data_IF_025687040214
#
_entry.id   IF_025687040214
#
_cell.length_a   1.000
_cell.length_b   1.000
_cell.length_c   1.000
_cell.angle_alpha   90.00
_cell.angle_beta   90.00
_cell.angle_gamma   90.00
#
_symmetry.space_group_name_H-M   'P 1'
#
loop_
_entity.id
_entity.type
_entity.pdbx_description
1 polymer ?
#
# COMPACT_ATOMS: atom_id res chain seq x y z
N UNK A 1 12.35 17.17 -6.97
CA UNK A 1 11.39 18.00 -6.98
C UNK A 1 10.59 17.50 -5.31
N UNK A 2 10.73 18.35 -4.70
CA UNK A 2 10.47 17.86 -2.49
C UNK A 2 8.49 17.88 -2.48
N UNK A 3 8.40 17.55 -3.44
CA UNK A 3 6.72 17.45 -3.37
C UNK A 3 6.29 16.24 -4.09
N UNK A 4 5.74 15.70 -4.20
CA UNK A 4 4.51 14.51 -4.25
C UNK A 4 4.03 14.54 -6.09
N UNK A 5 4.16 14.06 -6.59
CA UNK A 5 3.56 13.84 -8.52
C UNK A 5 4.70 13.15 -9.29
N UNK A 6 4.38 13.40 -10.40
CA UNK A 6 5.37 12.96 -11.79
C UNK A 6 5.31 13.51 -12.86
N UNK A 7 5.70 13.79 -13.16
CA UNK A 7 6.38 14.84 -14.17
C UNK A 7 7.08 14.44 -15.97
N UNK A 8 7.10 15.03 -16.90
CA UNK A 8 8.03 14.82 -18.00
C UNK A 8 7.68 13.47 -18.36
N UNK A 9 6.62 12.93 -18.22
CA UNK A 9 6.26 11.77 -18.91
C UNK A 9 6.54 11.98 -20.44
N UNK A 10 6.84 10.94 -21.39
CA UNK A 10 7.66 11.10 -22.98
C UNK A 10 6.40 10.59 -23.89
N UNK A 11 5.33 10.12 -23.46
CA UNK A 11 4.08 10.19 -24.58
C UNK A 11 2.76 11.04 -23.95
N UNK A 12 1.80 11.66 -24.28
CA UNK A 12 1.17 12.40 -23.73
C UNK A 12 -0.02 11.35 -23.62
N UNK A 13 -0.19 10.91 -21.97
CA UNK A 13 -1.31 9.89 -21.09
C UNK A 13 -2.27 10.91 -20.34
N UNK A 14 -2.08 11.91 -20.86
CA UNK A 14 -3.63 12.88 -19.85
C UNK A 14 -4.55 12.01 -20.51
N UNK A 15 -5.34 12.15 -21.35
CA UNK A 15 -6.49 11.60 -21.36
C UNK A 15 -6.56 10.22 -20.87
N UNK A 16 -5.55 9.37 -20.84
CA UNK A 16 -5.60 7.97 -20.15
C UNK A 16 -5.91 7.87 -18.95
N UNK A 17 -4.50 8.93 -18.31
CA UNK A 17 -4.78 8.48 -16.67
C UNK A 17 -5.86 8.85 -16.60
N UNK A 18 -6.71 9.67 -16.94
CA UNK A 18 -7.71 10.92 -16.38
C UNK A 18 -8.75 9.82 -16.24
N UNK A 19 -9.33 9.12 -17.12
CA UNK A 19 -10.36 8.20 -17.12
C UNK A 19 -9.89 7.20 -16.58
N UNK A 20 -8.38 6.44 -16.52
CA UNK A 20 -8.38 5.09 -15.57
C UNK A 20 -8.55 6.41 -14.06
N UNK A 21 -8.43 6.96 -13.46
CA UNK A 21 -7.99 7.34 -12.50
C UNK A 21 -6.65 6.93 -12.44
N UNK A 22 -6.03 6.86 -13.26
CA UNK A 22 -4.18 5.98 -12.84
C UNK A 22 -3.39 6.86 -12.93
N UNK A 23 -3.20 8.32 -13.06
CA UNK A 23 -2.58 9.61 -12.73
C UNK A 23 -0.81 8.75 -12.23
N UNK A 24 -1.18 8.42 -11.29
CA UNK A 24 -0.12 8.00 -10.21
C UNK A 24 0.55 6.41 -10.02
N UNK A 25 0.00 5.40 -10.89
CA UNK A 25 -0.19 4.26 -11.28
C UNK A 25 1.50 4.00 -11.80
N UNK A 26 1.44 4.65 -12.73
CA UNK A 26 3.01 4.67 -13.60
C UNK A 26 4.22 4.54 -13.06
N UNK A 27 4.32 5.44 -11.83
CA UNK A 27 5.51 5.25 -10.73
C UNK A 27 5.57 3.80 -9.72
N UNK A 28 4.30 3.67 -9.37
CA UNK A 28 3.93 2.14 -8.76
C UNK A 28 4.18 1.09 -9.77
N UNK A 29 4.12 0.75 -11.44
CA UNK A 29 4.71 -0.21 -12.08
C UNK A 29 6.21 -0.22 -12.44
N UNK A 30 6.78 1.06 -11.98
CA UNK A 30 7.96 1.17 -12.63
C UNK A 30 8.92 0.25 -11.13
N UNK A 31 8.09 0.83 -9.93
CA UNK A 31 8.59 0.45 -8.49
C UNK A 31 8.77 -1.32 -9.02
N UNK A 32 7.45 -1.92 -9.19
CA UNK A 32 7.49 -3.71 -9.38
C UNK A 32 8.27 -3.44 -10.82
N UNK A 33 8.43 -2.91 -11.51
CA UNK A 33 9.63 -3.48 -12.49
C UNK A 33 11.01 -3.39 -11.84
N UNK A 34 10.97 -2.01 -11.19
CA UNK A 34 12.12 -2.13 -10.54
C UNK A 34 12.50 -2.82 -9.46
N UNK A 35 11.41 -3.72 -8.90
CA UNK A 35 12.08 -4.32 -7.94
C UNK A 35 12.26 -6.30 -8.21
N UNK A 36 11.60 -5.94 -9.39
CA UNK A 36 12.03 -7.62 -10.13
C UNK A 36 13.54 -7.30 -10.85
N UNK A 37 14.00 -6.17 -10.89
CA UNK A 37 15.09 -5.85 -11.63
C UNK A 37 15.38 -5.44 -13.23
N UNK A 38 13.79 -5.62 -14.41
CA UNK A 38 13.83 -4.62 -15.05
C UNK A 38 14.22 -3.43 -15.25
N UNK A 39 13.72 -2.70 -14.22
CA UNK A 39 14.12 -0.98 -14.37
C UNK A 39 15.32 -1.20 -13.35
N UNK A 40 16.48 -0.04 -13.95
CA UNK A 40 17.50 0.06 -13.63
C UNK A 40 17.51 2.02 -13.53
N UNK A 41 18.14 2.02 -12.35
CA UNK A 41 18.62 3.97 -12.05
C UNK A 41 20.18 3.90 -11.58
N UNK A 42 20.31 5.44 -12.36
CA UNK A 42 21.99 5.09 -12.02
C UNK A 42 22.19 5.20 -10.45
N UNK A 43 23.26 5.14 -9.82
CA UNK A 43 23.26 4.56 -8.53
C UNK A 43 24.57 6.23 -8.08
N UNK A 44 24.50 6.84 -9.56
CA UNK A 44 25.01 8.84 -9.09
C UNK A 44 24.71 8.99 -10.19
N UNK A 45 24.09 10.55 -10.16
CA UNK A 45 24.50 11.44 -11.34
C UNK A 45 24.60 13.33 -9.97
N UNK A 46 25.85 13.70 -10.79
CA UNK A 46 26.21 14.88 -10.86
C UNK A 46 25.30 15.73 -11.02
N UNK A 47 25.34 17.20 -10.81
CA UNK A 47 24.97 18.32 -11.21
C UNK A 47 24.63 18.27 -12.56
N UNK A 48 25.73 18.46 -13.80
CA UNK A 48 25.81 18.16 -14.81
C UNK A 48 25.68 17.42 -15.61
N UNK A 49 25.31 16.12 -15.27
CA UNK A 49 24.98 15.13 -15.66
C UNK A 49 23.40 14.90 -15.99
N UNK A 50 23.69 15.07 -18.05
CA UNK A 50 22.43 15.31 -18.71
C UNK A 50 21.59 14.73 -17.95
N UNK A 51 19.98 15.28 -18.06
CA UNK A 51 18.89 14.61 -17.22
C UNK A 51 18.75 13.38 -17.96
N UNK A 52 18.05 13.15 -19.35
CA UNK A 52 18.81 11.78 -19.84
C UNK A 52 19.11 10.03 -19.48
N UNK A 53 20.26 10.91 -18.69
CA UNK A 53 21.31 10.09 -18.61
C UNK A 53 21.48 9.65 -16.79
N UNK A 54 20.51 10.11 -15.87
CA UNK A 54 20.29 10.32 -15.03
C UNK A 54 18.56 9.63 -14.84
N UNK A 55 18.03 9.17 -16.00
CA UNK A 55 16.89 8.68 -15.71
C UNK A 55 16.57 7.29 -15.28
N UNK A 56 15.97 6.48 -14.90
CA UNK A 56 15.58 4.86 -14.83
C UNK A 56 15.50 4.72 -16.58
N UNK A 57 15.69 3.16 -16.52
CA UNK A 57 15.27 2.50 -17.91
C UNK A 57 15.19 1.37 -17.60
N UNK A 58 15.25 0.39 -18.59
CA UNK A 58 14.74 -1.05 -18.72
C UNK A 58 15.96 -1.31 -19.69
N UNK A 59 17.04 -1.24 -19.60
CA UNK A 59 17.93 -2.22 -20.44
C UNK A 59 17.88 -3.50 -21.24
N UNK A 60 17.94 -3.60 -22.03
CA UNK A 60 17.79 -4.76 -23.37
C UNK A 60 18.14 -6.05 -22.56
N UNK A 61 19.85 -6.21 -21.59
CA UNK A 61 20.11 -7.25 -20.92
C UNK A 61 19.34 -7.60 -20.12
N UNK A 62 18.50 -6.44 -19.34
CA UNK A 62 17.43 -7.12 -18.29
C UNK A 62 16.39 -7.83 -19.23
N UNK A 63 16.05 -7.47 -20.13
CA UNK A 63 14.78 -7.70 -20.55
C UNK A 63 15.24 -9.26 -21.17
N UNK A 64 16.45 -9.96 -21.59
CA UNK A 64 16.97 -11.11 -21.91
C UNK A 64 15.85 -11.61 -23.42
N UNK A 65 15.41 -10.52 -24.19
CA UNK A 65 14.89 -10.78 -25.30
C UNK A 65 13.46 -10.99 -25.36
N UNK A 66 13.26 -10.70 -24.01
CA UNK A 66 11.17 -10.49 -23.88
C UNK A 66 10.69 -9.34 -24.82
N UNK A 67 10.18 -9.52 -25.31
CA UNK A 67 8.77 -7.98 -25.47
C UNK A 67 8.57 -7.33 -24.77
N UNK A 68 7.64 -6.29 -25.02
CA UNK A 68 7.02 -5.78 -23.66
C UNK A 68 5.65 -6.31 -23.45
N UNK A 69 5.02 -6.53 -24.01
CA UNK A 69 3.93 -8.05 -23.39
C UNK A 69 4.83 -8.84 -22.60
N UNK A 70 5.41 -9.35 -22.86
CA UNK A 70 5.88 -10.77 -22.01
C UNK A 70 6.65 -9.93 -20.78
N UNK A 71 6.98 -9.12 -20.90
CA UNK A 71 7.71 -8.55 -19.65
C UNK A 71 6.24 -8.38 -18.61
N UNK A 72 5.29 -7.14 -19.11
CA UNK A 72 4.23 -6.66 -18.66
C UNK A 72 3.87 -7.72 -17.62
N UNK A 73 3.50 -9.10 -18.41
CA UNK A 73 3.25 -10.42 -18.35
C UNK A 73 3.46 -11.03 -17.20
N UNK A 74 5.07 -10.80 -17.29
CA UNK A 74 6.38 -12.03 -16.33
C UNK A 74 6.49 -11.08 -15.05
N UNK A 75 5.84 -9.91 -14.79
CA UNK A 75 6.45 -8.69 -13.79
C UNK A 75 5.08 -8.82 -12.72
N UNK A 76 3.74 -9.46 -13.43
CA UNK A 76 2.28 -9.16 -13.17
C UNK A 76 1.66 -7.88 -12.94
N UNK A 77 2.30 -7.03 -13.91
CA UNK A 77 1.60 -5.77 -13.82
C UNK A 77 0.08 -5.50 -14.69
N UNK A 78 -0.22 -6.58 -15.31
CA UNK A 78 -1.80 -7.08 -15.56
C UNK A 78 -2.43 -6.43 -14.26
N UNK A 79 -2.21 -7.44 -13.21
CA UNK A 79 -2.98 -7.60 -12.03
C UNK A 79 -2.63 -6.12 -11.42
N UNK A 80 -2.28 -5.28 -11.46
CA UNK A 80 -1.57 -3.91 -10.58
C UNK A 80 -2.62 -3.10 -10.69
N UNK A 81 -4.07 -3.19 -10.97
CA UNK A 81 -4.80 -2.29 -11.43
C UNK A 81 -6.31 -2.96 -10.48
N UNK A 82 -7.00 -1.97 -10.01
CA UNK A 82 -8.01 -2.61 -9.75
C UNK A 82 -9.37 -2.83 -10.56
N UNK A 83 -8.58 -1.70 -12.55
CA UNK A 83 -9.72 -2.11 -12.95
C UNK A 83 -8.91 -3.07 -13.86
N UNK A 84 -9.56 -4.61 -14.48
CA UNK A 84 -9.04 -5.43 -15.00
C UNK A 84 -9.46 -5.01 -16.56
N UNK A 85 -9.61 -3.78 -16.80
CA UNK A 85 -9.85 -3.21 -18.23
C UNK A 85 -8.51 -2.18 -18.64
N UNK A 86 -7.38 -1.88 -18.25
CA UNK A 86 -6.93 -0.90 -17.79
C UNK A 86 -5.66 -0.95 -18.99
N UNK A 87 -5.13 -2.70 -19.25
CA UNK A 87 -4.52 -2.80 -20.53
C UNK A 87 -5.26 -2.58 -22.26
N UNK A 88 -6.34 -3.40 -21.48
CA UNK A 88 -7.15 -3.61 -22.85
C UNK A 88 -7.68 -1.99 -23.00
N UNK A 89 -7.68 -0.88 -22.79
CA UNK A 89 -7.93 0.45 -22.61
C UNK A 89 -6.66 1.03 -23.49
N UNK A 90 -6.07 0.65 -23.50
CA UNK A 90 -4.57 1.65 -24.18
C UNK A 90 -4.88 1.59 -25.65
N UNK A 91 -5.60 0.55 -26.65
CA UNK A 91 -5.66 0.70 -27.36
C UNK A 91 -6.76 2.20 -28.35
N UNK A 92 -7.86 2.09 -27.23
CA UNK A 92 -8.78 3.35 -27.51
C UNK A 92 -8.20 5.06 -27.28
N UNK A 93 -7.13 4.95 -27.05
CA UNK A 93 -6.52 6.22 -26.77
C UNK A 93 -4.90 6.17 -27.33
N UNK A 94 -4.89 5.28 -28.34
CA UNK A 94 -4.19 4.77 -29.07
C UNK A 94 -2.71 4.68 -28.70
N UNK A 95 -2.55 4.04 -27.84
CA UNK A 95 -1.33 3.58 -26.74
C UNK A 95 -1.30 1.77 -27.40
N UNK A 96 -0.43 1.46 -26.97
CA UNK A 96 0.09 0.17 -26.64
C UNK A 96 0.99 -0.21 -25.50
N UNK A 97 1.40 -1.61 -25.40
CA UNK A 97 2.48 -1.89 -24.50
C UNK A 97 3.78 -1.47 -24.45
N UNK A 98 4.45 -1.78 -25.99
CA UNK A 98 5.33 -0.87 -25.72
C UNK A 98 5.78 0.24 -25.43
N UNK A 99 4.42 1.34 -25.73
CA UNK A 99 4.52 2.69 -25.72
C UNK A 99 4.68 2.81 -23.40
N UNK A 100 3.95 1.64 -23.43
CA UNK A 100 3.27 1.62 -21.57
C UNK A 100 4.91 0.64 -21.28
N UNK A 101 5.55 0.11 -21.50
CA UNK A 101 6.99 -0.12 -21.06
C UNK A 101 7.94 0.64 -21.25
N UNK A 102 7.63 1.53 -22.28
CA UNK A 102 8.33 2.04 -22.99
C UNK A 102 8.82 3.53 -21.42
N UNK A 103 7.51 4.12 -21.04
CA UNK A 103 6.76 5.41 -20.11
C UNK A 103 7.13 4.46 -18.97
N UNK A 104 6.89 3.43 -18.60
CA UNK A 104 7.04 2.64 -17.20
C UNK A 104 8.77 2.99 -16.68
N UNK A 105 9.56 2.46 -18.13
CA UNK A 105 10.83 2.34 -18.23
C UNK A 105 11.81 4.14 -17.80
N UNK A 106 11.00 4.87 -17.95
CA UNK A 106 11.55 6.12 -18.59
C UNK A 106 11.00 6.82 -17.25
N UNK A 107 9.62 6.68 -16.24
CA UNK A 107 9.41 7.39 -15.30
C UNK A 107 9.39 8.55 -14.97
N UNK A 108 10.02 9.50 -16.14
CA UNK A 108 9.97 11.04 -16.00
C UNK A 108 10.73 11.17 -14.92
N UNK A 109 10.30 12.14 -13.76
CA UNK A 109 10.91 13.06 -12.68
C UNK A 109 10.06 12.86 -11.78
N UNK A 110 10.08 11.66 -10.42
CA UNK A 110 9.13 11.60 -9.61
C UNK A 110 9.17 12.58 -8.34
N UNK A 111 8.36 12.76 -7.38
CA UNK A 111 8.52 13.34 -6.81
C UNK A 111 9.04 12.57 -5.53
N UNK A 112 9.59 13.19 -4.39
CA UNK A 112 10.65 11.91 -3.22
C UNK A 112 9.08 11.75 -2.70
N UNK A 113 8.13 12.33 -2.43
CA UNK A 113 7.20 11.88 -1.34
C UNK A 113 6.01 10.38 -1.20
N UNK A 114 6.62 9.98 -2.99
CA UNK A 114 5.20 8.85 -3.01
C UNK A 114 5.89 7.71 -2.97
N UNK A 115 7.11 7.16 -2.58
CA UNK A 115 8.01 5.56 -2.39
C UNK A 115 8.39 6.00 -1.00
N UNK A 116 9.21 5.03 -1.16
CA UNK A 116 10.21 4.53 -0.16
C UNK A 116 11.28 5.68 0.06
N UNK A 117 11.57 6.77 -0.42
CA UNK A 117 12.50 7.81 -0.50
C UNK A 117 11.84 9.12 0.17
N UNK A 118 10.61 8.71 0.22
CA UNK A 118 9.78 9.72 0.95
C UNK A 118 10.42 10.57 2.15
N UNK A 119 11.13 9.61 3.11
CA UNK A 119 11.40 10.47 4.60
C UNK A 119 12.32 11.58 4.07
N UNK A 120 12.94 11.11 2.61
CA UNK A 120 13.42 12.70 2.53
C UNK A 120 13.57 13.83 1.99
N UNK A 121 11.80 14.05 1.85
CA UNK A 121 11.06 15.16 2.05
C UNK A 121 11.19 15.81 3.41
N UNK A 122 11.16 16.91 3.48
CA UNK A 122 10.86 17.45 4.56
C UNK A 122 9.68 17.76 5.30
N UNK A 123 8.58 17.66 4.63
CA UNK A 123 7.44 17.47 4.75
C UNK A 123 6.98 15.87 5.35
N UNK A 124 7.35 14.80 4.82
CA UNK A 124 6.94 13.67 5.25
C UNK A 124 6.89 13.21 6.79
N UNK A 125 8.39 13.97 7.86
CA UNK A 125 8.06 13.77 9.32
C UNK A 125 6.45 14.63 9.84
N UNK A 126 6.37 15.72 9.28
CA UNK A 126 5.48 16.22 10.36
C UNK A 126 3.33 15.95 9.18
N UNK A 127 3.47 15.23 8.48
CA UNK A 127 2.79 14.60 7.97
C UNK A 127 2.57 13.31 8.80
N UNK A 128 3.63 12.35 9.02
CA UNK A 128 3.47 11.40 9.90
C UNK A 128 3.24 11.04 11.35
N UNK A 129 3.60 12.65 11.73
CA UNK A 129 3.20 13.05 13.08
C UNK A 129 1.52 13.31 12.63
N UNK A 130 1.20 14.06 12.27
CA UNK A 130 -0.28 13.81 12.21
C UNK A 130 -0.98 12.60 12.08
N UNK A 131 -0.55 11.34 10.94
CA UNK A 131 -0.88 10.25 11.35
C UNK A 131 -0.73 9.61 12.68
N UNK A 132 0.03 9.52 13.30
CA UNK A 132 0.43 8.89 14.64
C UNK A 132 -1.09 9.49 15.49
N UNK A 133 -0.79 10.96 15.69
CA UNK A 133 -2.01 11.46 16.19
C UNK A 133 -3.67 10.92 15.81
N UNK A 134 -3.78 10.89 14.63
CA UNK A 134 -5.50 10.14 14.31
C UNK A 134 -5.54 8.62 14.77
N UNK A 135 -4.17 7.98 14.47
CA UNK A 135 -4.33 6.49 15.11
C UNK A 135 -4.59 6.73 16.73
N UNK A 136 -3.93 7.77 17.63
CA UNK A 136 -4.38 7.98 19.04
C UNK A 136 -5.80 8.11 18.88
N UNK A 137 -6.18 9.08 18.01
CA UNK A 137 -7.91 9.66 18.72
C UNK A 137 -8.57 8.46 18.29
N UNK A 138 -8.59 7.48 17.08
CA UNK A 138 -9.28 6.28 17.10
C UNK A 138 -8.97 5.54 18.51
N UNK A 139 -8.08 5.06 19.13
CA UNK A 139 -8.00 4.68 20.15
C UNK A 139 -8.76 4.85 21.49
N UNK A 140 -8.87 6.29 21.55
CA UNK A 140 -9.52 7.08 22.24
C UNK A 140 -10.94 6.75 22.11
N UNK A 141 -12.00 6.72 20.69
CA UNK A 141 -13.21 6.35 20.66
C UNK A 141 -13.51 5.65 20.46
N UNK A 142 -12.38 4.07 20.59
CA UNK A 142 -12.56 2.97 20.65
C UNK A 142 -12.85 2.93 22.01
N UNK A 143 -11.90 3.26 23.34
CA UNK A 143 -11.99 3.23 24.14
C UNK A 143 -13.31 3.94 24.73
N UNK A 144 -14.30 4.51 24.29
CA UNK A 144 -15.29 5.13 24.67
C UNK A 144 -16.76 4.71 24.14
N UNK A 145 -16.32 3.76 23.42
CA UNK A 145 -17.45 2.72 22.74
C UNK A 145 -17.69 3.46 21.50
N UNK A 146 -17.24 4.81 20.78
CA UNK A 146 -17.90 5.36 19.44
C UNK A 146 -17.68 4.54 18.62
N UNK A 147 -16.73 3.86 18.28
CA UNK A 147 -16.11 3.27 17.35
C UNK A 147 -15.99 1.54 17.53
N UNK A 148 -15.95 0.99 16.72
CA UNK A 148 -14.90 -0.32 16.58
C UNK A 148 -13.98 0.00 15.82
N UNK A 149 -12.59 -0.85 16.08
CA UNK A 149 -11.92 -0.75 15.83
C UNK A 149 -10.95 -1.67 15.97
N UNK A 150 -10.53 -2.78 14.86
CA UNK A 150 -9.94 -3.94 14.86
C UNK A 150 -8.17 -4.02 15.08
N UNK A 151 -7.55 -4.50 16.07
CA UNK A 151 -6.13 -4.61 16.62
C UNK A 151 -5.94 -5.89 16.75
N UNK A 152 -6.36 -6.72 15.72
CA UNK A 152 -5.94 -7.74 15.46
C UNK A 152 -4.67 -7.63 14.37
N UNK A 153 -3.71 -7.84 15.23
CA UNK A 153 -2.30 -7.82 14.09
C UNK A 153 -2.27 -8.59 13.36
N UNK A 154 -2.03 -8.50 11.79
CA UNK A 154 -2.24 -9.53 10.69
C UNK A 154 -1.54 -8.93 9.58
N UNK A 155 -0.90 -9.05 8.75
CA UNK A 155 -0.73 -9.03 7.24
C UNK A 155 -1.62 -9.89 6.61
N UNK A 156 -2.71 -9.59 5.45
CA UNK A 156 -3.26 -10.31 4.76
C UNK A 156 -3.11 -9.48 3.64
N UNK A 157 -2.74 -10.20 2.48
CA UNK A 157 -2.73 -10.15 0.96
C UNK A 157 -4.02 -9.34 0.41
N UNK A 158 -4.26 -8.39 -0.29
CA UNK A 158 -5.55 -7.88 -0.62
C UNK A 158 -5.20 -8.27 -2.39
N UNK A 159 -5.55 -9.34 -3.00
CA UNK A 159 -5.97 -9.50 -4.51
C UNK A 159 -6.33 -8.02 -4.87
N UNK A 160 -5.44 -7.74 -6.13
CA UNK A 160 -5.97 -6.41 -7.08
C UNK A 160 -5.37 -5.56 -6.50
N UNK A 161 -4.75 -4.95 -5.60
CA UNK A 161 -3.86 -3.86 -5.02
C UNK A 161 -2.55 -3.75 -5.62
N UNK A 162 -2.05 -2.71 -6.33
CA UNK A 162 -0.90 -2.13 -7.01
C UNK A 162 0.31 -2.45 -5.29
N UNK A 163 1.25 -3.10 -6.04
CA UNK A 163 2.13 -3.49 -5.18
C UNK A 163 1.94 -4.63 -4.11
N UNK A 164 0.67 -5.25 -3.87
CA UNK A 164 0.94 -6.98 -3.65
C UNK A 164 0.82 -7.79 -4.00
N UNK A 165 1.75 -7.93 -4.92
CA UNK A 165 1.74 -8.79 -5.99
C UNK A 165 2.52 -10.53 -4.99
N UNK A 166 2.40 -9.96 -3.38
CA UNK A 166 3.01 -11.38 -3.07
C UNK A 166 4.55 -12.07 -3.62
N UNK A 167 5.48 -11.08 -4.47
CA UNK A 167 6.84 -10.79 -4.49
C UNK A 167 7.57 -10.27 -3.82
N UNK A 168 9.05 -10.94 -3.24
CA UNK A 168 9.76 -10.40 -2.26
C UNK A 168 11.02 -11.02 -3.03
N UNK A 169 11.99 -9.85 -3.47
CA UNK A 169 13.28 -9.51 -4.21
C UNK A 169 14.35 -9.38 -3.40
N UNK A 170 15.14 -10.63 -3.61
CA UNK A 170 16.16 -10.41 -2.68
C UNK A 170 17.52 -9.69 -3.19
N UNK A 171 17.89 -8.60 -3.20
CA UNK A 171 18.51 -7.42 -3.67
C UNK A 171 20.40 -8.05 -3.56
N UNK A 172 20.46 -8.57 -2.17
CA UNK A 172 21.67 -9.10 -1.68
C UNK A 172 22.74 -9.50 -2.41
N UNK A 173 22.29 -10.45 -3.24
CA UNK A 173 22.61 -11.35 -4.31
C UNK A 173 23.17 -10.60 -5.68
N UNK A 174 22.93 -9.38 -5.61
CA UNK A 174 23.23 -8.25 -7.16
C UNK A 174 24.40 -7.72 -6.58
N UNK A 175 25.55 -7.87 -7.00
CA UNK A 175 26.54 -6.51 -6.69
C UNK A 175 26.22 -5.25 -7.63
N UNK A 176 26.87 -4.36 -7.22
CA UNK A 176 26.00 -2.77 -7.61
C UNK A 176 26.59 -2.79 -9.46
N UNK A 177 27.81 -3.49 -9.74
CA UNK A 177 28.02 -3.71 -11.32
C UNK A 177 27.47 -5.07 -11.82
N UNK A 178 26.77 -5.98 -11.11
CA UNK A 178 26.64 -7.97 -11.87
C UNK A 178 25.18 -7.04 -12.85
N UNK A 179 25.45 -7.49 -13.75
CA UNK A 179 24.20 -8.16 -14.96
C UNK A 179 23.54 -9.28 -14.37
N UNK A 180 22.90 -9.37 -12.62
CA UNK A 180 21.98 -10.01 -12.25
C UNK A 180 20.90 -9.53 -12.11
N UNK A 181 19.90 -10.58 -12.26
CA UNK A 181 18.46 -10.34 -11.62
C UNK A 181 17.82 -10.48 -10.20
N UNK A 182 17.50 -10.11 -9.48
CA UNK A 182 17.58 -10.31 -8.23
C UNK A 182 16.78 -11.70 -8.30
N UNK A 183 16.94 -12.25 -6.72
CA UNK A 183 16.00 -13.72 -6.81
C UNK A 183 14.74 -13.28 -6.32
N UNK A 184 13.84 -13.81 -6.63
CA UNK A 184 12.50 -13.17 -6.41
C UNK A 184 11.62 -14.33 -6.11
N UNK A 185 10.77 -14.40 -4.97
CA UNK A 185 10.53 -15.75 -4.19
C UNK A 185 8.94 -15.07 -3.83
N UNK A 186 7.54 -15.97 -3.76
CA UNK A 186 6.49 -15.92 -3.02
C UNK A 186 6.64 -15.91 -1.62
N UNK A 187 6.13 -14.74 -1.41
CA UNK A 187 6.30 -14.50 0.56
C UNK A 187 5.48 -12.93 0.86
N UNK A 188 6.36 -12.81 2.42
CA UNK A 188 5.85 -11.53 3.01
C UNK A 188 6.83 -10.70 3.65
N UNK A 189 6.88 -9.68 3.47
CA UNK A 189 8.23 -9.01 3.91
C UNK A 189 8.06 -8.74 5.47
N UNK A 190 9.01 -8.48 6.22
CA UNK A 190 9.31 -8.35 7.66
C UNK A 190 8.89 -6.84 7.23
N UNK A 191 8.16 -6.72 8.77
CA UNK A 191 7.69 -5.57 9.58
C UNK A 191 6.59 -5.42 9.24
N UNK A 192 5.21 -6.38 9.34
CA UNK A 192 3.92 -6.17 9.19
C UNK A 192 3.24 -7.03 10.68
N UNK A 193 4.54 -7.89 11.13
CA UNK A 193 4.14 -8.70 11.99
C UNK A 193 4.05 -8.14 13.88
N UNK A 194 2.95 -8.18 14.51
CA UNK A 194 3.31 -7.65 15.90
C UNK A 194 4.67 -8.14 16.46
N UNK A 195 5.07 -8.74 16.52
CA UNK A 195 6.60 -9.02 16.95
C UNK A 195 7.66 -8.67 15.80
N UNK A 196 7.73 -7.94 14.87
CA UNK A 196 8.58 -7.68 14.07
C UNK A 196 9.39 -6.76 14.66
N UNK A 197 10.84 -6.55 14.62
CA UNK A 197 11.29 -5.48 15.49
C UNK A 197 11.83 -4.44 14.84
N UNK A 198 11.44 -3.26 14.82
CA UNK A 198 11.61 -1.51 14.54
C UNK A 198 13.29 -1.58 14.82
N UNK A 199 13.50 -0.99 13.66
CA UNK A 199 15.41 -0.69 14.18
C UNK A 199 15.86 0.39 14.86
N UNK A 200 15.24 0.99 16.00
CA UNK A 200 15.01 1.96 17.12
C UNK A 200 15.25 1.36 17.90
N UNK A 201 16.79 2.26 18.30
CA UNK A 201 17.22 2.06 19.90
C UNK A 201 17.53 3.28 20.43
N UNK A 202 16.97 3.61 21.78
CA UNK A 202 17.40 4.58 22.81
C UNK A 202 16.20 5.79 22.34
N UNK A 203 15.49 5.08 22.41
CA UNK A 203 13.67 5.81 21.91
C UNK A 203 13.49 6.62 23.33
N UNK A 204 13.17 5.82 24.27
CA UNK A 204 13.04 5.65 25.82
C UNK A 204 14.81 5.66 26.31
N UNK A 205 14.93 6.41 27.72
CA UNK A 205 16.18 6.22 28.63
C UNK A 205 16.05 4.87 28.97
N UNK A 206 15.03 4.60 28.92
CA UNK A 206 14.82 2.79 30.09
C UNK A 206 14.40 1.51 29.18
N UNK A 207 15.18 2.08 27.29
CA UNK A 207 14.52 1.30 26.54
C UNK A 207 15.34 0.03 26.66
N UNK A 208 14.82 -1.13 26.99
CA UNK A 208 15.50 -2.46 26.88
C UNK A 208 15.36 -3.32 25.03
N UNK A 209 16.60 -3.20 24.54
CA UNK A 209 16.53 -4.11 23.40
C UNK A 209 15.90 -2.70 22.32
N UNK A 210 15.30 -3.85 21.32
CA UNK A 210 14.21 -2.95 20.18
C UNK A 210 13.24 -2.79 20.31
N UNK A 211 12.28 -1.90 19.91
CA UNK A 211 10.51 -2.22 20.06
C UNK A 211 10.25 -3.06 19.15
N UNK A 212 9.52 -3.91 19.30
CA UNK A 212 8.60 -4.89 18.75
C UNK A 212 7.29 -3.89 17.81
N UNK A 213 6.61 -4.00 16.66
CA UNK A 213 5.92 -3.33 16.35
C UNK A 213 4.40 -2.82 17.35
N UNK A 214 4.15 -4.39 18.10
CA UNK A 214 2.83 -4.30 19.07
C UNK A 214 3.64 -3.26 20.43
N UNK A 215 4.33 -3.37 20.28
CA UNK A 215 5.51 -2.63 21.80
C UNK A 215 5.42 -1.27 21.19
N UNK A 216 5.77 -0.73 20.37
CA UNK A 216 5.96 0.84 19.66
C UNK A 216 4.23 1.19 19.95
N UNK A 217 3.40 0.51 19.06
CA UNK A 217 2.15 0.76 19.07
C UNK A 217 1.43 0.96 20.64
N UNK A 218 2.07 0.05 21.48
CA UNK A 218 1.59 0.45 23.28
C UNK A 218 2.14 1.20 23.70
N UNK A 219 2.99 1.88 23.01
CA UNK A 219 4.30 3.19 23.78
C UNK A 219 3.25 4.31 22.92
N UNK A 220 3.02 4.44 21.98
CA UNK A 220 2.06 5.49 21.51
C UNK A 220 0.60 5.57 21.52
N UNK A 221 0.56 4.89 22.80
CA UNK A 221 -1.28 4.67 23.63
C UNK A 221 -1.22 6.37 24.15
N UNK A 222 -2.27 6.97 23.86
CA UNK A 222 -3.02 8.75 24.82
C UNK A 222 -2.35 8.02 25.97
N UNK A 223 -2.99 7.01 26.34
CA UNK A 223 -2.96 6.38 28.41
C UNK A 223 -1.86 6.15 28.68
N UNK A 224 -0.32 6.49 27.63
CA UNK A 224 0.77 6.13 27.89
C UNK A 224 1.26 7.82 28.60
N UNK A 225 2.03 7.40 30.01
CA UNK A 225 2.46 8.80 30.62
C UNK A 225 3.62 8.65 30.32
N UNK A 226 4.42 7.18 29.52
CA UNK A 226 5.99 7.26 29.40
C UNK A 226 6.32 8.30 28.23
N UNK A 227 5.13 8.50 27.25
CA UNK A 227 5.84 9.11 25.98
C UNK A 227 6.24 10.52 26.37
N UNK A 228 7.20 11.13 25.77
CA UNK A 228 8.00 12.27 26.04
C UNK A 228 7.32 13.52 25.51
N UNK A 229 6.05 13.04 24.75
CA UNK A 229 5.31 14.82 24.47
C UNK A 229 3.94 14.18 24.30
N UNK A 230 3.00 14.72 23.96
CA UNK A 230 1.90 14.82 24.22
C UNK A 230 0.94 15.60 23.18
N UNK A 231 -0.35 15.49 22.20
CA UNK A 231 -0.69 16.29 21.43
C UNK A 231 -1.77 17.41 22.59
N UNK A 232 -1.60 18.46 22.29
CA UNK A 232 -2.29 19.91 22.68
C UNK A 232 -4.09 19.12 22.44
N UNK A 233 -4.63 18.40 21.20
CA UNK A 233 -5.44 18.49 20.78
C UNK A 233 -5.39 16.93 19.95
N UNK A 234 -6.51 16.01 20.31
CA UNK A 234 -6.39 14.65 19.42
C UNK A 234 -7.73 15.05 18.47
N UNK A 235 -9.06 15.84 18.95
CA UNK A 235 -10.28 15.66 18.19
C UNK A 235 -10.10 17.48 17.54
N UNK A 236 -9.33 17.90 17.85
CA UNK A 236 -9.58 19.50 16.97
C UNK A 236 -8.46 20.08 15.67
N UNK A 237 -8.74 20.36 14.78
CA UNK A 237 -7.98 20.70 13.82
C UNK A 237 -7.99 21.86 13.27
N UNK A 238 -7.54 23.21 13.42
CA UNK A 238 -7.84 24.75 12.98
C UNK A 238 -7.59 24.63 11.70
N UNK A 239 -6.94 23.80 10.56
CA UNK A 239 -7.05 23.42 9.34
C UNK A 239 -8.83 23.18 8.52
N UNK A 240 -8.58 22.36 9.46
CA UNK A 240 -10.53 21.28 8.97
C UNK A 240 -11.84 22.04 10.11
N UNK A 241 -12.49 22.49 9.17
CA UNK A 241 -13.44 23.47 9.85
C UNK A 241 -14.62 22.37 9.09
N UNK A 242 -15.98 22.33 10.29
CA UNK A 242 -17.36 21.93 9.40
C UNK A 242 -17.52 20.24 9.42
N UNK A 243 -16.26 19.85 9.46
CA UNK A 243 -16.25 17.92 9.99
C UNK A 243 -15.46 17.39 10.96
N UNK A 244 -15.87 16.37 11.49
CA UNK A 244 -14.56 15.35 12.13
C UNK A 244 -14.55 13.86 11.49
N UNK A 245 -13.47 13.47 12.33
CA UNK A 245 -13.28 12.15 11.60
C UNK A 245 -14.44 11.03 11.81
N UNK A 246 -14.83 11.42 13.10
CA UNK A 246 -16.62 10.83 13.81
C UNK A 246 -17.74 10.98 12.60
N UNK A 247 -17.15 12.40 12.23
CA UNK A 247 -18.80 12.80 11.48
C UNK A 247 -18.28 11.79 9.98
N UNK A 248 -17.20 12.06 9.44
CA UNK A 248 -17.62 11.48 8.11
C UNK A 248 -17.05 9.51 8.33
N UNK A 249 -16.70 9.03 9.57
CA UNK A 249 -17.10 7.47 9.90
C UNK A 249 -18.69 7.28 9.72
N UNK A 250 -19.27 7.96 10.24
CA UNK A 250 -20.73 7.65 10.13
C UNK A 250 -21.54 8.01 8.96
N UNK A 251 -20.68 8.88 7.97
CA UNK A 251 -21.24 9.02 7.01
C UNK A 251 -20.98 7.71 5.81
N UNK A 252 -19.27 7.19 6.06
CA UNK A 252 -18.93 6.12 5.71
C UNK A 252 -20.39 4.86 6.04
N UNK A 253 -20.16 4.93 7.34
CA UNK A 253 -21.15 3.14 7.83
C UNK A 253 -22.58 3.41 7.06
N UNK A 254 -23.20 4.72 7.31
CA UNK A 254 -24.26 4.96 6.66
C UNK A 254 -24.33 4.20 4.99
N UNK A 255 -22.98 4.98 4.39
CA UNK A 255 -22.91 5.17 2.85
C UNK A 255 -23.08 3.82 2.72
N UNK A 256 -22.38 2.64 3.46
CA UNK A 256 -22.13 1.21 3.23
C UNK A 256 -23.42 0.31 3.83
N UNK A 257 -24.16 1.37 4.64
CA UNK A 257 -25.32 0.26 4.96
C UNK A 257 -26.71 0.71 3.68
N UNK A 258 -26.09 2.04 3.20
CA UNK A 258 -27.65 2.38 2.24
C UNK A 258 -26.97 1.70 1.00
N UNK A 259 -25.83 1.58 0.64
CA UNK A 259 -25.34 0.54 -0.57
C UNK A 259 -25.89 -0.50 -0.58
N UNK A 260 -26.32 -1.15 0.17
CA UNK A 260 -26.55 -2.87 -0.26
C UNK A 260 -26.47 -2.74 -1.91
N UNK A 261 -25.67 -3.40 -2.60
CA UNK A 261 -26.25 -4.16 -3.75
C UNK A 261 -27.26 -4.90 -3.49
N UNK A 262 -28.26 -5.09 -4.37
CA UNK A 262 -29.49 -6.10 -4.67
C UNK A 262 -28.51 -7.26 -4.47
N UNK A 263 -28.83 -8.31 -3.42
CA UNK A 263 -28.80 -9.43 -2.76
C UNK A 263 -28.08 -10.11 -4.36
N UNK A 264 -27.25 -10.64 -4.41
CA UNK A 264 -27.13 -12.05 -5.36
C UNK A 264 -28.36 -12.96 -4.81
N UNK A 265 -29.07 -13.74 -5.67
CA UNK A 265 -30.24 -14.65 -5.66
C UNK A 265 -29.57 -15.97 -5.38
N UNK A 266 -27.91 -15.78 -5.12
CA UNK A 266 -27.37 -17.29 -4.90
C UNK A 266 -27.58 -17.28 -3.04
N UNK A 267 -27.40 -16.35 -2.49
CA UNK A 267 -27.48 -16.48 -1.27
C UNK A 267 -28.76 -17.05 -0.37
N UNK A 268 -29.81 -17.48 -0.98
CA UNK A 268 -30.40 -18.02 -0.46
C UNK A 268 -30.02 -19.28 0.92
N UNK A 269 -30.67 -18.95 1.93
CA UNK A 269 -30.30 -19.33 3.03
C UNK A 269 -30.49 -21.09 2.78
N UNK A 270 -29.81 -22.31 3.32
CA UNK A 270 -30.31 -23.51 2.72
C UNK A 270 -31.52 -24.03 3.79
N UNK A 271 -32.66 -24.92 2.88
CA UNK A 271 -33.66 -25.29 3.75
C UNK A 271 -33.61 -25.63 4.78
N UNK A 272 -34.25 -24.81 6.09
CA UNK A 272 -34.44 -25.84 7.39
C UNK A 272 -34.54 -27.16 7.34
N UNK A 273 -32.90 -27.99 7.76
CA UNK A 273 -33.09 -29.10 8.62
C UNK A 273 -34.33 -29.65 9.45
N UNK A 274 -34.73 -30.34 8.92
CA UNK A 274 -36.19 -30.69 9.92
C UNK A 274 -35.97 -31.06 11.20
N UNK A 275 -37.04 -30.60 12.51
CA UNK A 275 -36.54 -30.70 13.54
C UNK A 275 -36.28 -32.19 14.21
N UNK A 276 -35.24 -32.66 14.71
CA UNK A 276 -35.17 -33.70 15.66
C UNK A 276 -35.95 -34.26 16.70
N UNK A 277 -36.23 -35.59 16.53
CA UNK A 277 -37.86 -35.57 17.55
C UNK A 277 -37.18 -36.14 18.61
N UNK A 278 -37.74 -35.21 19.82
CA UNK A 278 -37.06 -35.78 21.03
C UNK A 278 -37.55 -36.93 21.36
N UNK A 279 -37.07 -37.78 21.51
CA UNK A 279 -37.65 -39.30 22.57
C UNK A 279 -37.77 -38.96 23.99
N UNK A 280 -39.27 -39.03 24.15
CA UNK A 280 -39.67 -38.92 25.38
C UNK A 280 -39.71 -40.29 26.32
N UNK A 281 -38.50 -40.26 27.44
CA UNK A 281 -38.35 -41.69 27.72
C UNK A 281 -39.71 -41.49 28.69
N UNK A 282 -40.54 -42.44 28.85
CA UNK A 282 -41.43 -42.51 30.13
C UNK A 282 -41.44 -43.65 31.13
N UNK A 283 -41.42 -43.19 32.48
CA UNK A 283 -41.09 -43.76 33.82
C UNK A 283 -42.17 -45.17 33.35
N UNK A 284 -41.77 -46.19 33.99
CA UNK A 284 -42.36 -46.94 34.73
C UNK A 284 -41.28 -47.14 36.53
N UNK A 285 -41.80 -46.97 37.32
CA UNK A 285 -42.13 -47.70 38.33
C UNK A 285 -42.61 -48.90 38.85
N UNK A 286 -41.28 -49.60 38.92
CA UNK A 286 -41.65 -50.80 40.23
C UNK A 286 -40.11 -51.46 40.74
#
# INVERSE_FOLDING_TARGET
IMIGGQWGLKHDWKDYMKDMQFSDNFLLLGKDLWRQGFLRVPTYCSADTPHSDCMASCPEEFRNGLNASEVIYKTGLKHDSADSTWLSALSDYGKNEEMLLEEICHLGSPGEMFTSAAPQDPTFWPLHGNAERFVQYLRILKAEGNITMDETWGYYHMDNIPSDDHLVCDWSVVAEDARMMPDCSHGTCPGHKADDLLPFSGLMTNQDGLFSNLGFYKLTNPDNDELPYVYDSLSFWEGCTGSSLTTQYEVNQNSQRGGGQPGDPTDAPAPDEPPVASFQNSGMGR
#
